data_IF_891056954982
#
_entry.id   IF_891056954982
#
_cell.length_a   1.000
_cell.length_b   1.000
_cell.length_c   1.000
_cell.angle_alpha   90.00
_cell.angle_beta   90.00
_cell.angle_gamma   90.00
#
_symmetry.space_group_name_H-M   'P 1'
#
loop_
_entity.id
_entity.type
_entity.pdbx_description
1 polymer ?
#
# COMPACT_ATOMS: atom_id res chain seq x y z
N UNK A 1 -42.59 45.59 47.70
CA UNK A 1 -42.72 45.61 46.33
C UNK A 1 -41.54 44.89 45.62
N UNK A 2 -41.09 44.09 45.21
CA UNK A 2 -39.79 43.47 45.06
C UNK A 2 -40.32 42.37 44.23
N UNK A 3 -39.91 42.47 42.72
CA UNK A 3 -40.08 42.00 41.54
C UNK A 3 -38.79 41.55 41.30
N UNK A 4 -38.60 39.95 41.83
CA UNK A 4 -37.09 39.19 41.44
C UNK A 4 -37.52 38.65 40.45
N UNK A 5 -36.48 39.39 39.36
CA UNK A 5 -36.33 38.81 37.83
C UNK A 5 -35.57 38.02 38.07
N UNK A 6 -35.87 36.22 37.98
CA UNK A 6 -34.77 35.08 38.09
C UNK A 6 -34.46 35.31 36.26
N UNK A 7 -33.27 35.33 36.69
CA UNK A 7 -32.33 35.84 35.06
C UNK A 7 -31.84 33.77 34.69
N UNK A 8 -32.67 33.42 34.44
CA UNK A 8 -32.39 31.90 33.52
C UNK A 8 -31.80 32.08 32.78
N UNK A 9 -30.41 31.67 33.25
CA UNK A 9 -28.84 31.51 32.35
C UNK A 9 -29.32 29.84 31.69
N UNK A 10 -29.38 29.67 30.95
CA UNK A 10 -29.78 28.89 29.74
C UNK A 10 -27.70 28.24 29.87
N UNK A 11 -27.51 28.12 30.47
CA UNK A 11 -25.91 27.35 29.38
C UNK A 11 -26.16 26.03 28.76
N UNK A 12 -26.24 26.66 27.62
CA UNK A 12 -26.18 25.63 26.33
C UNK A 12 -24.46 25.04 26.80
N UNK A 13 -24.49 23.83 26.78
CA UNK A 13 -23.63 22.89 26.61
C UNK A 13 -23.39 22.85 25.51
N UNK A 14 -22.20 23.29 24.89
CA UNK A 14 -22.04 22.73 23.42
C UNK A 14 -21.14 21.60 23.82
N UNK A 15 -21.75 20.28 23.59
CA UNK A 15 -20.77 19.12 23.72
C UNK A 15 -20.13 19.71 22.26
N UNK A 16 -18.85 20.08 21.95
CA UNK A 16 -18.36 20.21 20.87
C UNK A 16 -17.80 18.21 20.72
N UNK A 17 -18.68 17.50 20.22
CA UNK A 17 -17.98 16.26 19.89
C UNK A 17 -16.90 16.58 19.23
N UNK A 18 -15.66 15.67 19.65
CA UNK A 18 -14.42 15.58 19.02
C UNK A 18 -14.97 14.65 17.37
N UNK A 19 -15.23 15.98 16.74
CA UNK A 19 -14.90 15.30 15.07
C UNK A 19 -13.89 14.27 15.04
N UNK A 20 -14.12 12.84 15.71
CA UNK A 20 -13.17 12.10 16.01
C UNK A 20 -12.45 12.13 14.46
N UNK A 21 -11.07 12.30 14.37
CA UNK A 21 -10.18 11.63 13.37
C UNK A 21 -10.30 10.08 13.38
N UNK A 22 -11.58 9.45 12.66
CA UNK A 22 -11.92 8.69 11.93
C UNK A 22 -11.08 9.23 10.74
N UNK A 23 -9.76 8.57 11.14
CA UNK A 23 -8.77 8.39 9.88
C UNK A 23 -9.69 6.80 9.76
N UNK A 24 -10.60 7.52 9.52
CA UNK A 24 -11.23 5.89 7.71
C UNK A 24 -9.84 5.62 7.36
N UNK A 25 -9.29 4.24 8.30
CA UNK A 25 -8.79 3.61 6.91
C UNK A 25 -9.61 3.93 5.86
N UNK A 26 -8.70 4.14 4.59
CA UNK A 26 -9.13 5.10 3.71
C UNK A 26 -9.72 3.56 2.93
N UNK A 27 -10.73 3.57 1.95
CA UNK A 27 -11.83 2.36 1.34
C UNK A 27 -10.56 1.34 0.85
N UNK A 28 -11.08 0.35 1.52
CA UNK A 28 -10.49 -0.62 1.13
C UNK A 28 -10.03 -0.91 -0.54
N UNK A 29 -8.45 -0.98 -0.70
CA UNK A 29 -7.83 -0.98 -2.42
C UNK A 29 -8.18 -2.43 -2.76
N UNK A 30 -7.61 -2.42 -3.79
CA UNK A 30 -7.71 -3.90 -4.59
C UNK A 30 -6.48 -3.70 -5.78
N UNK A 31 -5.51 -4.81 -5.18
CA UNK A 31 -4.62 -4.92 -6.11
C UNK A 31 -4.93 -5.93 -7.58
N UNK A 32 -5.15 -4.51 -8.41
CA UNK A 32 -6.05 -4.88 -9.87
C UNK A 32 -5.17 -5.90 -10.69
N UNK A 33 -3.14 -5.34 -10.88
CA UNK A 33 -2.56 -5.78 -11.57
C UNK A 33 -1.05 -5.93 -10.68
N UNK A 34 -0.32 -6.92 -10.98
CA UNK A 34 0.91 -7.27 -10.36
C UNK A 34 1.73 -7.76 -11.63
N UNK A 35 2.53 -7.31 -12.24
CA UNK A 35 3.34 -7.59 -13.21
C UNK A 35 5.13 -6.99 -13.17
N UNK A 36 5.30 -7.95 -14.00
CA UNK A 36 6.92 -7.63 -14.51
C UNK A 36 7.27 -7.26 -15.88
N UNK A 37 8.07 -6.26 -15.97
CA UNK A 37 8.49 -5.80 -17.64
C UNK A 37 9.80 -5.60 -17.90
N UNK A 38 10.72 -6.04 -18.88
CA UNK A 38 11.97 -6.19 -18.77
C UNK A 38 12.03 -4.61 -20.26
N UNK A 39 12.92 -3.90 -19.61
CA UNK A 39 13.67 -2.62 -20.14
C UNK A 39 15.25 -3.23 -20.89
N UNK A 40 15.59 -2.48 -21.73
CA UNK A 40 16.80 -2.56 -21.99
C UNK A 40 17.96 -2.35 -21.27
N UNK A 41 17.56 -1.34 -20.10
CA UNK A 41 18.59 -1.26 -19.01
C UNK A 41 17.91 -1.52 -17.21
N UNK A 42 17.26 -1.58 -17.52
CA UNK A 42 16.04 -2.11 -16.00
C UNK A 42 14.75 -2.90 -16.48
N UNK A 43 15.03 -3.56 -15.07
CA UNK A 43 13.77 -4.43 -14.97
C UNK A 43 12.62 -4.02 -13.99
N UNK A 44 11.80 -3.97 -14.01
CA UNK A 44 10.04 -2.97 -13.78
C UNK A 44 9.18 -4.34 -12.92
N UNK A 45 9.19 -4.02 -11.69
CA UNK A 45 8.17 -4.80 -10.74
C UNK A 45 6.79 -3.92 -10.38
N UNK A 46 6.07 -4.20 -10.95
CA UNK A 46 4.65 -2.83 -11.06
C UNK A 46 3.36 -3.49 -10.36
N UNK A 47 2.99 -2.82 -9.66
CA UNK A 47 1.44 -3.13 -9.06
C UNK A 47 0.53 -1.63 -10.09
N UNK A 48 -0.62 -2.07 -10.04
CA UNK A 48 -1.80 -1.34 -10.01
C UNK A 48 -2.99 -1.53 -9.12
N UNK A 49 -3.14 -0.50 -8.40
CA UNK A 49 -4.64 -0.72 -7.18
C UNK A 49 -5.74 0.47 -7.82
N UNK A 50 -6.74 0.02 -6.80
CA UNK A 50 -7.62 0.50 -7.52
C UNK A 50 -8.02 1.85 -7.05
N UNK A 51 -7.21 2.47 -5.92
CA UNK A 51 -6.87 3.71 -5.67
C UNK A 51 -5.51 3.81 -5.47
N UNK A 52 -4.47 5.07 -5.02
CA UNK A 52 -3.37 5.54 -4.90
C UNK A 52 -3.24 4.19 -3.64
N UNK A 53 -1.71 3.94 -3.64
CA UNK A 53 -1.36 3.16 -2.53
C UNK A 53 -0.45 3.84 -1.31
N UNK A 54 -1.03 3.04 -0.22
CA UNK A 54 -0.05 3.71 0.63
C UNK A 54 0.40 2.53 1.11
N UNK A 55 2.24 2.85 0.90
CA UNK A 55 2.61 1.40 0.80
C UNK A 55 3.86 1.76 1.86
N UNK A 56 5.09 0.48 2.17
CA UNK A 56 6.16 1.01 2.68
C UNK A 56 7.28 -0.29 1.95
N UNK A 57 8.58 0.10 2.13
CA UNK A 57 9.62 -0.38 1.43
C UNK A 57 9.95 -1.21 2.15
N UNK A 58 10.77 -2.49 2.39
CA UNK A 58 11.52 -2.87 3.61
C UNK A 58 12.74 -3.93 2.56
N UNK A 59 13.93 -3.35 2.65
CA UNK A 59 15.30 -3.65 2.02
C UNK A 59 16.48 -4.27 2.88
N UNK A 60 15.82 -4.05 4.07
CA UNK A 60 16.95 -4.64 5.11
C UNK A 60 17.83 -5.76 4.81
N UNK A 61 17.04 -6.96 4.35
CA UNK A 61 17.13 -8.39 3.98
C UNK A 61 17.66 -8.68 2.86
N UNK A 62 18.96 -8.54 2.48
CA UNK A 62 20.07 -8.88 1.95
C UNK A 62 19.41 -9.87 0.69
N UNK A 63 18.96 -9.09 -0.47
CA UNK A 63 18.37 -10.17 -1.67
C UNK A 63 17.07 -10.35 -1.61
N UNK A 64 16.63 -9.54 -0.80
CA UNK A 64 15.19 -9.27 -0.54
C UNK A 64 14.64 -8.12 -0.38
N UNK A 65 13.41 -8.24 -1.32
CA UNK A 65 12.60 -6.72 -1.02
C UNK A 65 11.24 -6.81 -0.98
N UNK A 66 10.97 -6.31 0.36
CA UNK A 66 8.95 -6.77 0.79
C UNK A 66 8.74 -5.15 0.12
N UNK A 67 7.78 -5.20 -0.21
CA UNK A 67 6.75 -4.08 -0.83
C UNK A 67 5.20 -4.38 0.24
N UNK A 68 4.75 -3.33 1.07
CA UNK A 68 3.46 -3.74 2.02
C UNK A 68 2.92 -2.80 1.76
N UNK A 69 1.77 -3.02 0.97
CA UNK A 69 0.78 -2.32 0.11
C UNK A 69 -0.60 -2.41 1.26
N UNK A 70 -0.82 -1.15 2.33
CA UNK A 70 -1.48 -1.09 3.08
C UNK A 70 -2.64 -0.86 2.84
N UNK A 71 -4.05 -1.68 3.62
CA UNK A 71 -5.23 -1.27 3.09
C UNK A 71 -5.53 -2.09 1.86
N UNK A 72 -5.02 -3.15 1.34
CA UNK A 72 -5.05 -3.62 0.28
C UNK A 72 -5.14 -4.99 0.02
N UNK A 73 -6.48 -5.45 -0.74
CA UNK A 73 -6.80 -6.86 -0.76
C UNK A 73 -6.23 -7.64 -2.41
N UNK A 74 -6.18 -8.54 -2.68
CA UNK A 74 -6.33 -9.06 -3.82
C UNK A 74 -7.49 -9.88 -4.08
N UNK A 75 -8.53 -9.83 -4.81
CA UNK A 75 -9.53 -10.21 -5.32
C UNK A 75 -9.28 -11.27 -6.30
N UNK A 76 -8.66 -10.92 -7.08
CA UNK A 76 -8.66 -11.76 -8.10
C UNK A 76 -6.95 -13.17 -8.43
N UNK A 77 -7.27 -13.79 -8.34
CA UNK A 77 -6.39 -15.06 -8.14
C UNK A 77 -5.48 -15.15 -8.65
N UNK A 78 -5.11 -14.34 -9.93
CA UNK A 78 -4.29 -14.75 -10.89
C UNK A 78 -3.37 -13.70 -10.19
N UNK A 79 -3.39 -12.92 -9.24
CA UNK A 79 -2.69 -11.85 -8.90
C UNK A 79 -1.81 -12.31 -7.81
N UNK A 80 -2.42 -13.29 -7.01
CA UNK A 80 -1.70 -14.38 -6.15
C UNK A 80 -0.83 -15.28 -6.38
N UNK A 81 -0.50 -15.46 -7.91
CA UNK A 81 0.13 -16.83 -8.21
C UNK A 81 1.86 -15.66 -8.09
N UNK A 82 2.37 -16.76 -8.56
CA UNK A 82 4.37 -16.03 -8.40
C UNK A 82 4.50 -15.93 -9.57
N UNK A 83 4.89 -14.62 -9.76
CA UNK A 83 6.27 -14.53 -11.34
C UNK A 83 7.14 -15.20 -11.00
N UNK A 84 7.51 -16.19 -12.11
CA UNK A 84 8.72 -16.25 -11.94
C UNK A 84 9.57 -15.92 -13.15
N UNK A 85 10.89 -14.83 -12.98
CA UNK A 85 11.61 -14.17 -13.77
C UNK A 85 12.88 -14.87 -13.51
N UNK A 86 12.56 -16.09 -13.31
CA UNK A 86 14.22 -16.67 -13.72
C UNK A 86 15.17 -16.63 -15.14
N UNK A 87 14.18 -16.76 -16.29
CA UNK A 87 13.99 -17.01 -17.61
C UNK A 87 14.64 -15.57 -18.04
N UNK A 88 14.65 -14.22 -17.26
CA UNK A 88 15.17 -13.15 -17.86
C UNK A 88 16.15 -13.10 -17.65
N UNK A 89 17.18 -11.78 -18.01
CA UNK A 89 18.35 -11.64 -17.96
C UNK A 89 18.51 -9.73 -17.08
N UNK A 90 17.89 -10.68 -16.06
CA UNK A 90 17.04 -9.56 -14.65
C UNK A 90 17.99 -10.03 -13.17
N UNK A 91 18.52 -8.89 -12.49
CA UNK A 91 18.65 -9.27 -11.01
C UNK A 91 17.58 -10.13 -10.48
N UNK A 92 15.92 -9.34 -10.53
CA UNK A 92 14.73 -10.22 -10.19
C UNK A 92 14.40 -11.65 -10.55
N UNK A 93 14.79 -12.80 -9.51
CA UNK A 93 14.77 -13.89 -9.60
C UNK A 93 12.98 -14.29 -9.95
N UNK A 94 12.28 -13.47 -8.77
CA UNK A 94 11.27 -14.05 -8.65
C UNK A 94 10.32 -12.97 -7.85
N UNK A 95 8.99 -13.28 -8.03
CA UNK A 95 7.96 -12.38 -7.41
C UNK A 95 6.69 -13.34 -6.40
N UNK A 96 6.32 -12.97 -5.24
CA UNK A 96 5.50 -13.85 -4.96
C UNK A 96 4.95 -13.12 -3.87
N UNK A 97 3.53 -13.31 -3.96
CA UNK A 97 2.23 -12.55 -3.12
C UNK A 97 2.21 -13.18 -1.73
N UNK A 98 2.02 -12.05 -0.75
CA UNK A 98 1.33 -12.82 0.70
C UNK A 98 0.54 -12.19 1.11
N UNK A 99 -0.65 -12.67 1.60
CA UNK A 99 -1.79 -11.96 1.84
C UNK A 99 -1.83 -11.42 3.45
N UNK A 100 -2.01 -10.81 4.30
CA UNK A 100 -2.24 -10.51 5.56
C UNK A 100 -3.89 -10.52 5.88
N UNK A 101 -4.37 -10.93 6.23
CA UNK A 101 -5.79 -10.97 6.42
C UNK A 101 -5.83 -9.91 7.77
N UNK A 102 -6.86 -9.10 8.17
CA UNK A 102 -7.23 -8.35 9.23
C UNK A 102 -8.70 -7.59 9.41
N UNK A 103 -8.40 -6.41 9.67
CA UNK A 103 -9.54 -5.40 9.98
C UNK A 103 -9.04 -4.42 8.89
N UNK A 104 -7.73 -4.36 8.72
CA UNK A 104 -7.23 -3.75 7.71
C UNK A 104 -6.01 -4.54 6.86
N UNK A 105 -6.48 -5.64 6.33
CA UNK A 105 -5.58 -6.25 5.47
C UNK A 105 -4.52 -5.18 4.49
N UNK A 106 -3.60 -6.25 3.98
CA UNK A 106 -2.56 -5.58 3.92
C UNK A 106 -1.97 -6.67 2.67
N UNK A 107 -1.17 -6.29 1.69
CA UNK A 107 -1.21 -7.06 0.25
C UNK A 107 1.10 -7.04 0.53
N UNK A 108 1.45 -7.91 0.88
CA UNK A 108 3.01 -7.73 0.41
C UNK A 108 3.02 -8.41 -0.84
N UNK A 109 4.16 -7.71 -1.80
CA UNK A 109 4.68 -8.53 -2.81
C UNK A 109 6.41 -8.56 -2.28
N UNK A 110 6.92 -9.81 -2.55
CA UNK A 110 8.46 -9.97 -2.00
C UNK A 110 8.95 -10.24 -3.10
N UNK A 111 9.98 -9.30 -3.52
CA UNK A 111 10.57 -9.60 -4.16
C UNK A 111 12.18 -10.59 -3.81
N UNK A 112 12.03 -11.60 -4.74
CA UNK A 112 13.42 -12.03 -4.50
C UNK A 112 14.70 -11.66 -5.80
N UNK A 113 15.95 -11.30 -5.05
CA UNK A 113 16.85 -11.00 -6.39
C UNK A 113 17.93 -11.92 -6.05
N UNK A 114 18.42 -12.05 -7.64
CA UNK A 114 19.89 -13.01 -7.41
C UNK A 114 20.83 -12.81 -7.10
N UNK A 115 20.83 -11.28 -6.87
CA UNK A 115 21.91 -10.07 -6.42
C UNK A 115 21.57 -8.74 -6.50
N UNK A 116 22.46 -8.52 -5.28
CA UNK A 116 22.12 -7.20 -5.16
C UNK A 116 21.64 -6.18 -6.21
N UNK A 117 20.77 -5.06 -6.35
CA UNK A 117 20.50 -4.37 -7.38
C UNK A 117 20.09 -3.05 -6.88
N UNK A 118 20.15 -2.55 -7.19
CA UNK A 118 19.55 -0.97 -6.88
C UNK A 118 18.22 -0.63 -7.50
N UNK A 119 17.38 -0.17 -6.80
CA UNK A 119 16.09 0.63 -7.59
C UNK A 119 15.93 1.36 -7.55
N UNK A 120 14.73 2.21 -7.98
CA UNK A 120 14.11 3.37 -8.22
C UNK A 120 12.47 2.67 -8.38
N UNK A 121 12.02 3.59 -7.37
CA UNK A 121 10.73 3.92 -7.18
C UNK A 121 10.02 5.06 -8.24
N UNK A 122 9.03 4.22 -8.90
CA UNK A 122 8.03 5.24 -9.91
C UNK A 122 6.78 5.33 -9.30
N UNK A 123 6.02 5.97 -8.81
CA UNK A 123 4.77 6.34 -8.51
C UNK A 123 4.14 7.31 -9.43
N UNK A 124 2.88 6.50 -10.37
CA UNK A 124 2.26 7.63 -10.87
C UNK A 124 0.53 7.20 -11.12
N UNK A 125 -0.15 7.95 -10.51
CA UNK A 125 -1.49 7.69 -10.19
C UNK A 125 -2.04 6.61 -9.50
N UNK A 126 -2.24 5.38 -9.69
CA UNK A 126 -2.29 4.10 -9.24
C UNK A 126 -1.53 3.03 -9.33
N UNK A 127 -0.48 3.53 -10.58
CA UNK A 127 0.54 2.60 -10.71
C UNK A 127 2.00 2.71 -9.40
N UNK A 128 2.39 2.06 -8.97
CA UNK A 128 3.42 1.53 -8.22
C UNK A 128 4.66 1.01 -8.48
N UNK A 129 5.68 1.08 -9.14
CA UNK A 129 6.74 0.39 -10.13
C UNK A 129 8.51 0.15 -8.85
N UNK A 130 9.10 -1.11 -9.17
CA UNK A 130 10.53 -0.99 -8.57
C UNK A 130 10.83 -0.89 -9.71
N UNK A 131 11.70 -0.06 -10.40
CA UNK A 131 12.23 -0.53 -11.57
C UNK A 131 14.12 -0.60 -11.23
N UNK A 132 14.77 -2.08 -11.15
CA UNK A 132 15.68 -2.62 -10.50
C UNK A 132 17.03 -2.18 -11.83
N UNK A 133 18.50 -1.87 -11.96
CA UNK A 133 19.28 -1.49 -13.08
C UNK A 133 19.55 -3.18 -13.05
N UNK A 134 19.74 -3.12 -14.54
CA UNK A 134 20.91 -4.22 -14.97
C UNK A 134 22.41 -3.98 -14.74
#
# INVERSE_FOLDING_TARGET
MNRIYSLLVCLSFFIATPAGSQELAGELRDLSWLGFQQFQDASRVYVKTTEPATYQIDDSKPGTIVLTLENTQVSKRINTLPLDTRYFESPVRMVTVEIIEGASPSTRIIISLREDAAYKEVKQDTMLALDFQR
#
